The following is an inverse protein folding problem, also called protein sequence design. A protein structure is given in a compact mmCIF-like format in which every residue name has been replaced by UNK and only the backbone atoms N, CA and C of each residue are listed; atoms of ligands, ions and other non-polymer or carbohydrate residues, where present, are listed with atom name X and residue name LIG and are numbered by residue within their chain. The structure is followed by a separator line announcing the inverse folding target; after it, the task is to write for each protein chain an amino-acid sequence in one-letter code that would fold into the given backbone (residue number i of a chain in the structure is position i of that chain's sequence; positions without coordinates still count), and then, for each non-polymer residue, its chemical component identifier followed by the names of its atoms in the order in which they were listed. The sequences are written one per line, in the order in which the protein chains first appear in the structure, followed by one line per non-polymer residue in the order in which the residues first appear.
data_IF_481536989496
#
_entry.id   IF_481536989496
#
_cell.length_a   1.000
_cell.length_b   1.000
_cell.length_c   1.000
_cell.angle_alpha   90.00
_cell.angle_beta   90.00
_cell.angle_gamma   90.00
#
_symmetry.space_group_name_H-M   'P 1'
#
loop_
_entity.id
_entity.type
_entity.pdbx_description
1 polymer ?
#
# COMPACT_ATOMS: atom_id res chain seq x y z
N UNK A 1 -2.68 3.95 -18.60
CA UNK A 1 -1.70 3.40 -19.27
C UNK A 1 -2.39 1.81 -18.08
N UNK A 2 -2.85 0.84 -18.50
CA UNK A 2 -3.29 0.03 -18.62
C UNK A 2 -2.24 -1.46 -17.93
N UNK A 3 -1.13 -1.59 -18.70
CA UNK A 3 -0.47 -2.85 -19.11
C UNK A 3 0.36 -2.74 -17.88
N UNK A 4 0.77 -2.21 -17.02
CA UNK A 4 1.89 -2.15 -16.21
C UNK A 4 1.62 -3.65 -15.15
N UNK A 5 0.82 -3.62 -14.66
CA UNK A 5 0.03 -4.37 -13.47
C UNK A 5 -0.25 -5.68 -14.16
N UNK A 6 -0.80 -5.95 -15.20
CA UNK A 6 -1.26 -6.99 -16.59
C UNK A 6 0.12 -7.64 -16.41
N UNK A 7 0.89 -7.10 -17.09
CA UNK A 7 2.47 -7.57 -17.30
C UNK A 7 3.09 -8.54 -16.56
N UNK A 8 3.15 -7.77 -15.15
CA UNK A 8 3.67 -7.82 -14.10
C UNK A 8 2.91 -9.42 -13.32
N UNK A 9 1.27 -9.28 -13.47
CA UNK A 9 0.40 -10.69 -13.26
C UNK A 9 1.21 -11.53 -14.28
N UNK A 10 1.12 -11.71 -15.43
CA UNK A 10 1.26 -12.59 -16.14
C UNK A 10 2.80 -12.57 -16.10
N UNK A 11 3.47 -12.40 -16.12
CA UNK A 11 4.93 -12.77 -15.76
C UNK A 11 5.09 -13.58 -14.22
N UNK A 12 4.29 -13.15 -13.29
CA UNK A 12 4.26 -13.89 -12.08
C UNK A 12 3.14 -15.15 -11.86
N UNK A 13 2.31 -15.22 -12.95
CA UNK A 13 1.53 -16.09 -13.32
C UNK A 13 2.42 -17.18 -14.08
N UNK A 14 3.66 -17.16 -15.13
CA UNK A 14 4.58 -17.73 -15.82
C UNK A 14 5.56 -18.59 -14.50
N UNK A 15 5.78 -17.54 -13.77
CA UNK A 15 6.74 -17.95 -13.19
C UNK A 15 6.24 -18.69 -11.57
N UNK A 16 5.26 -18.44 -10.95
CA UNK A 16 5.12 -18.76 -9.77
C UNK A 16 3.10 -19.69 -10.28
N UNK A 17 2.30 -19.34 -10.80
CA UNK A 17 1.28 -20.01 -11.58
C UNK A 17 0.14 -19.43 -10.37
N UNK A 18 -1.01 -19.92 -10.59
CA UNK A 18 -2.71 -19.25 -9.44
C UNK A 18 -1.92 -18.83 -8.27
N UNK A 19 -1.17 -19.37 -7.74
CA UNK A 19 -0.66 -18.96 -5.96
C UNK A 19 -0.13 -17.77 -6.05
N UNK A 20 0.74 -17.56 -7.28
CA UNK A 20 1.63 -15.94 -7.23
C UNK A 20 0.68 -14.98 -7.56
N UNK A 21 -0.33 -15.07 -8.00
CA UNK A 21 -1.00 -13.98 -8.48
C UNK A 21 -1.61 -13.36 -6.58
N UNK A 22 -2.24 -14.16 -5.73
CA UNK A 22 -2.23 -14.06 -4.34
C UNK A 22 -1.51 -13.50 -3.49
N UNK A 23 0.01 -13.81 -3.89
CA UNK A 23 1.16 -13.63 -3.29
C UNK A 23 1.70 -12.11 -3.51
N UNK A 24 1.12 -11.83 -4.90
CA UNK A 24 1.93 -10.50 -5.45
C UNK A 24 0.67 -9.36 -4.98
N UNK A 25 -0.63 -9.50 -4.78
CA UNK A 25 -1.50 -9.01 -4.00
C UNK A 25 -1.21 -8.80 -2.76
N UNK A 26 -0.81 -9.96 -1.87
CA UNK A 26 -0.47 -9.92 -0.44
C UNK A 26 1.02 -8.67 -0.27
N UNK A 27 2.08 -8.72 -0.86
CA UNK A 27 3.01 -8.00 -1.04
C UNK A 27 3.11 -6.43 -1.57
N UNK A 28 2.10 -6.14 -2.61
CA UNK A 28 1.46 -4.82 -3.00
C UNK A 28 0.53 -4.01 -1.69
N UNK A 29 -0.05 -4.80 -0.82
CA UNK A 29 -1.06 -4.28 0.38
C UNK A 29 0.19 -4.16 1.41
N UNK A 30 1.16 -4.85 1.74
CA UNK A 30 2.18 -4.70 2.64
C UNK A 30 3.26 -4.00 1.87
N UNK A 31 3.64 -3.65 0.66
CA UNK A 31 4.18 -2.67 0.82
C UNK A 31 3.47 -0.77 0.73
N UNK A 32 2.42 -0.60 0.51
CA UNK A 32 1.91 0.05 0.76
C UNK A 32 1.67 0.66 1.93
N UNK A 33 1.14 -0.59 3.29
CA UNK A 33 0.95 -0.42 3.90
C UNK A 33 2.48 0.44 4.50
N UNK A 34 3.75 -0.62 4.45
CA UNK A 34 5.17 0.47 4.64
C UNK A 34 5.18 1.48 4.33
N UNK A 35 4.96 1.83 3.07
CA UNK A 35 5.22 3.52 2.43
C UNK A 35 4.26 4.28 3.18
N UNK A 36 3.06 3.92 3.54
CA UNK A 36 2.10 4.70 4.45
C UNK A 36 2.75 4.89 5.81
N UNK A 37 3.22 3.94 6.52
CA UNK A 37 3.54 3.69 7.98
C UNK A 37 4.92 4.55 7.83
N UNK A 38 5.92 4.36 7.11
CA UNK A 38 7.41 5.15 6.94
C UNK A 38 7.09 7.03 6.68
N UNK A 39 6.17 7.31 5.82
CA UNK A 39 5.29 8.92 5.71
C UNK A 39 4.93 9.14 7.17
N UNK A 40 4.34 8.77 7.60
CA UNK A 40 3.34 8.66 8.87
C UNK A 40 4.23 9.30 9.84
N UNK A 41 5.86 8.32 9.69
CA UNK A 41 6.71 8.33 10.99
C UNK A 41 7.49 9.16 10.26
N UNK A 42 8.12 9.79 9.09
CA UNK A 42 8.34 10.89 8.69
C UNK A 42 7.88 12.05 9.26
N UNK A 43 6.60 12.61 8.57
CA UNK A 43 6.05 13.66 9.32
C UNK A 43 5.53 13.38 10.59
N UNK A 44 5.33 12.20 11.30
CA UNK A 44 5.36 12.16 13.31
C UNK A 44 6.38 12.60 13.53
N UNK A 45 8.19 12.59 13.05
CA UNK A 45 9.24 13.07 13.73
C UNK A 45 9.51 14.64 13.35
N UNK A 46 8.76 14.89 11.78
CA UNK A 46 7.99 16.78 11.60
C UNK A 46 7.51 17.26 12.82
N UNK A 47 6.00 16.57 13.13
CA UNK A 47 4.78 16.88 13.63
C UNK A 47 5.05 16.93 15.31
N UNK A 48 6.38 15.87 15.46
CA UNK A 48 6.56 16.21 17.15
C UNK A 48 7.02 17.43 17.42
N UNK A 49 7.43 17.95 17.07
CA UNK A 49 7.69 19.57 16.99
C UNK A 49 6.54 20.75 17.12
N UNK A 50 5.34 19.91 16.59
CA UNK A 50 4.00 20.96 15.82
C UNK A 50 2.84 20.51 16.31
N UNK A 51 2.36 19.10 16.89
CA UNK A 51 1.34 18.53 17.48
C UNK A 51 1.29 16.88 17.57
N UNK A 52 1.00 16.57 18.74
CA UNK A 52 1.10 15.00 19.47
C UNK A 52 0.24 14.19 18.69
N UNK A 53 -0.44 14.15 18.14
CA UNK A 53 -1.91 13.51 17.73
C UNK A 53 -2.01 12.78 16.30
N UNK A 54 -1.63 12.64 15.37
CA UNK A 54 -1.97 12.64 14.17
C UNK A 54 -2.12 10.65 14.06
N UNK A 55 -2.95 10.12 14.79
CA UNK A 55 -3.34 8.96 15.05
C UNK A 55 -3.03 7.83 13.46
N UNK A 56 -2.01 6.83 13.35
CA UNK A 56 -2.04 5.93 12.51
C UNK A 56 -3.34 5.47 11.84
N UNK A 57 -4.48 5.39 12.83
CA UNK A 57 -6.06 4.94 12.15
C UNK A 57 -6.28 5.93 11.02
N UNK A 58 -5.91 7.54 11.35
CA UNK A 58 -6.51 7.71 9.66
C UNK A 58 -6.03 7.38 8.61
N UNK A 59 -4.68 6.80 8.48
CA UNK A 59 -4.15 6.19 7.14
C UNK A 59 -5.01 5.51 6.56
N UNK A 60 -4.75 3.86 7.77
CA UNK A 60 -5.35 3.03 7.24
C UNK A 60 -6.71 3.37 6.45
N UNK A 61 -7.49 4.10 7.27
CA UNK A 61 -8.82 4.71 7.16
C UNK A 61 -8.97 5.20 5.40
N UNK A 62 -7.91 6.03 5.20
CA UNK A 62 -8.07 7.00 4.08
C UNK A 62 -7.46 5.69 3.49
N UNK A 63 -6.41 4.92 3.20
CA UNK A 63 -6.10 3.98 1.85
C UNK A 63 -7.11 2.83 2.14
N UNK A 64 -8.23 2.34 2.85
CA UNK A 64 -9.38 1.39 2.39
C UNK A 64 -10.07 2.39 2.07
N UNK A 65 -10.97 3.51 2.23
CA UNK A 65 -11.51 4.65 1.93
C UNK A 65 -11.14 5.07 -0.21
N UNK A 66 -10.04 5.23 0.29
CA UNK A 66 -9.43 5.14 -1.58
C UNK A 66 -9.51 4.17 -2.13
N UNK A 67 -9.12 2.94 -1.65
CA UNK A 67 -9.73 1.98 -2.54
C UNK A 67 -10.80 1.59 -2.91
N UNK A 68 -11.49 1.73 -2.09
CA UNK A 68 -13.25 1.72 -1.96
C UNK A 68 -13.60 2.10 -3.14
N UNK A 69 -12.95 3.71 -3.26
CA UNK A 69 -13.73 4.49 -4.20
C UNK A 69 -12.77 4.47 -5.74
N UNK A 70 -11.54 4.15 -6.02
CA UNK A 70 -10.52 3.53 -6.86
C UNK A 70 -10.80 2.64 -7.74
N UNK A 71 -11.61 1.36 -6.32
CA UNK A 71 -11.87 0.11 -7.12
C UNK A 71 -13.10 0.16 -8.07
#
# INVERSE_FOLDING_TARGET
SENGGLILTNVVNELYGTSGKILLGLVIILACLTTSVGLTSACAGFFTNIFPKLSHKTIVTMVCVFSLIVS
#
